data_IF_933829945179
#
_entry.id   IF_933829945179
#
_cell.length_a   1.000
_cell.length_b   1.000
_cell.length_c   1.000
_cell.angle_alpha   90.00
_cell.angle_beta   90.00
_cell.angle_gamma   90.00
#
_symmetry.space_group_name_H-M   'P 1'
#
loop_
_entity.id
_entity.type
_entity.pdbx_description
1 polymer ?
#
# COMPACT_ATOMS: atom_id res chain seq x y z
N UNK A 1 -30.37 40.32 -17.39
CA UNK A 1 -29.32 39.95 -16.64
C UNK A 1 -28.74 39.42 -15.58
N UNK A 2 -29.41 38.00 -15.29
CA UNK A 2 -29.20 37.48 -14.42
C UNK A 2 -29.68 36.07 -14.25
N UNK A 3 -28.77 35.29 -15.62
CA UNK A 3 -29.53 34.38 -16.08
C UNK A 3 -28.26 33.26 -16.15
N UNK A 4 -26.77 33.04 -15.84
CA UNK A 4 -25.87 32.59 -15.83
C UNK A 4 -25.17 32.08 -14.40
N UNK A 5 -25.69 31.67 -13.55
CA UNK A 5 -25.53 30.75 -12.33
C UNK A 5 -25.76 29.40 -12.19
N UNK A 6 -25.35 28.40 -12.98
CA UNK A 6 -25.42 27.39 -12.82
C UNK A 6 -25.16 26.14 -13.80
N UNK A 7 -23.56 26.61 -13.88
CA UNK A 7 -22.41 25.59 -14.54
C UNK A 7 -21.05 26.16 -13.81
N UNK A 8 -21.66 26.13 -12.46
CA UNK A 8 -20.28 25.75 -11.32
C UNK A 8 -20.63 25.02 -10.46
N UNK A 9 -19.82 23.94 -10.16
CA UNK A 9 -19.91 22.60 -9.25
C UNK A 9 -20.13 21.15 -9.48
N UNK A 10 -19.36 21.05 -10.66
CA UNK A 10 -19.29 19.41 -10.81
C UNK A 10 -17.75 19.11 -10.79
N UNK A 11 -16.83 19.84 -10.93
CA UNK A 11 -15.28 19.65 -11.18
C UNK A 11 -14.83 18.99 -9.77
N UNK A 12 -15.21 19.54 -8.54
CA UNK A 12 -14.90 19.16 -7.35
C UNK A 12 -14.82 17.70 -7.19
N UNK A 13 -16.64 17.38 -7.10
CA UNK A 13 -16.65 15.58 -7.10
C UNK A 13 -16.01 14.89 -8.65
N UNK A 14 -15.70 15.35 -9.39
CA UNK A 14 -14.87 14.56 -10.18
C UNK A 14 -13.19 14.20 -9.86
N UNK A 15 -12.96 15.68 -9.35
CA UNK A 15 -11.49 15.64 -8.91
C UNK A 15 -11.31 14.59 -7.49
N UNK A 16 -12.40 14.65 -6.42
CA UNK A 16 -12.30 14.05 -5.84
C UNK A 16 -12.79 11.84 -5.88
N UNK A 17 -13.15 11.85 -6.60
CA UNK A 17 -13.29 10.46 -7.02
C UNK A 17 -12.56 10.05 -8.18
N UNK A 18 -11.60 10.94 -9.14
CA UNK A 18 -10.40 10.56 -9.52
C UNK A 18 -9.64 10.46 -8.50
N UNK A 19 -9.24 11.31 -7.50
CA UNK A 19 -8.19 10.82 -6.13
C UNK A 19 -8.36 9.65 -5.44
N UNK A 20 -9.77 9.54 -5.65
CA UNK A 20 -10.33 8.16 -4.62
C UNK A 20 -9.89 6.49 -5.32
N UNK A 21 -10.20 7.11 -6.65
CA UNK A 21 -9.43 5.83 -7.53
C UNK A 21 -8.12 5.70 -7.65
N UNK A 22 -7.44 6.90 -7.48
CA UNK A 22 -5.50 6.45 -7.63
C UNK A 22 -5.67 6.01 -6.58
N UNK A 23 -5.87 6.56 -5.45
CA UNK A 23 -5.26 6.06 -4.10
C UNK A 23 -5.47 4.43 -3.91
N UNK A 24 -6.91 3.87 -4.65
CA UNK A 24 -7.11 2.64 -4.66
C UNK A 24 -6.02 1.95 -5.00
N UNK A 25 -5.92 2.26 -6.62
CA UNK A 25 -4.96 1.50 -7.33
C UNK A 25 -3.16 1.36 -6.63
N UNK A 26 -3.05 2.86 -6.08
CA UNK A 26 -1.76 2.61 -5.18
C UNK A 26 -1.73 1.69 -4.24
N UNK A 27 -2.79 1.79 -3.34
CA UNK A 27 -2.77 0.93 -2.12
C UNK A 27 -2.60 -0.85 -2.71
N UNK A 28 -3.12 -1.09 -4.22
CA UNK A 28 -3.36 -2.39 -4.22
C UNK A 28 -1.64 -2.79 -4.97
N UNK A 29 -0.68 -1.64 -5.45
CA UNK A 29 -0.19 -1.65 -6.12
C UNK A 29 1.31 -1.45 -5.37
N UNK A 30 0.86 -0.90 -4.20
CA UNK A 30 1.81 -1.08 -2.74
C UNK A 30 1.57 -2.50 -1.84
N UNK A 31 0.49 -2.97 -2.25
CA UNK A 31 0.11 -4.39 -1.73
C UNK A 31 0.80 -5.64 -2.17
N UNK A 32 1.04 -5.20 -3.60
CA UNK A 32 1.21 -6.16 -4.14
C UNK A 32 3.25 -6.25 -4.26
N UNK A 33 3.60 -4.88 -4.36
CA UNK A 33 4.98 -4.74 -4.16
C UNK A 33 5.19 -4.86 -2.52
N UNK A 34 4.96 -4.93 -1.22
CA UNK A 34 5.15 -5.46 -0.31
C UNK A 34 5.50 -7.25 -0.07
N UNK A 35 3.97 -7.43 -0.87
CA UNK A 35 3.65 -8.87 -0.89
C UNK A 35 4.02 -9.68 -1.94
N UNK A 36 4.62 -9.85 -3.08
CA UNK A 36 4.59 -10.25 -4.31
C UNK A 36 5.87 -9.90 -5.19
N UNK A 37 6.38 -8.36 -4.74
CA UNK A 37 7.32 -8.18 -5.60
C UNK A 37 8.52 -8.71 -4.51
N UNK A 38 9.64 -9.74 -5.45
CA UNK A 38 10.72 -10.35 -4.72
C UNK A 38 11.76 -10.37 -5.88
N UNK A 39 13.22 -10.09 -5.65
CA UNK A 39 14.01 -10.12 -5.79
C UNK A 39 14.54 -11.34 -6.41
N UNK A 40 15.64 -11.68 -7.45
CA UNK A 40 16.17 -13.10 -7.81
C UNK A 40 16.19 -14.23 -7.06
N UNK A 41 16.53 -13.90 -6.06
CA UNK A 41 16.83 -14.59 -4.25
C UNK A 41 15.31 -15.14 -3.25
N UNK A 42 14.61 -14.45 -3.82
CA UNK A 42 12.78 -14.80 -3.40
C UNK A 42 12.63 -13.61 -2.06
N UNK A 43 13.33 -12.51 -2.18
CA UNK A 43 13.32 -11.90 -1.00
C UNK A 43 12.46 -10.77 -1.22
N UNK A 44 11.77 -10.05 -0.06
CA UNK A 44 10.92 -8.66 -0.80
C UNK A 44 11.88 -7.97 -1.12
N UNK A 45 10.95 -6.88 -2.55
CA UNK A 45 12.06 -6.15 -2.87
C UNK A 45 12.56 -4.99 -2.09
N UNK A 46 11.70 -4.63 -1.35
CA UNK A 46 12.37 -3.40 -0.34
C UNK A 46 13.29 -3.26 0.45
N UNK A 47 14.17 -3.01 0.89
CA UNK A 47 14.99 -3.30 1.80
C UNK A 47 15.19 -3.35 3.23
N UNK A 48 13.69 -1.56 3.40
CA UNK A 48 13.35 -1.70 4.81
C UNK A 48 11.84 -2.87 4.90
N UNK A 49 11.30 -3.40 4.38
CA UNK A 49 10.81 -4.30 4.94
C UNK A 49 11.66 -5.57 5.04
N UNK A 50 12.70 -5.67 4.42
CA UNK A 50 13.79 -7.17 4.49
C UNK A 50 14.33 -6.85 5.99
N UNK A 51 14.28 -5.39 6.50
CA UNK A 51 14.90 -5.67 7.95
C UNK A 51 13.88 -5.75 8.76
N UNK A 52 12.76 -5.33 8.88
CA UNK A 52 11.52 -5.35 9.65
C UNK A 52 11.35 -7.03 10.07
N UNK A 53 11.10 -7.46 8.97
CA UNK A 53 10.54 -8.76 8.63
C UNK A 53 11.61 -9.78 9.28
N UNK A 54 12.88 -9.24 8.87
CA UNK A 54 13.94 -9.79 9.30
C UNK A 54 14.21 -9.46 10.91
N UNK A 55 13.44 -9.05 11.22
CA UNK A 55 13.32 -9.11 12.71
C UNK A 55 12.26 -9.13 13.57
N UNK A 56 11.74 -10.20 12.73
CA UNK A 56 10.30 -10.86 13.10
C UNK A 56 8.92 -9.51 13.64
N UNK A 57 9.01 -8.48 12.39
CA UNK A 57 7.61 -7.86 12.48
C UNK A 57 6.85 -8.49 11.49
N UNK A 58 5.60 -7.78 11.53
CA UNK A 58 4.73 -8.48 10.40
C UNK A 58 4.25 -6.78 9.64
N UNK A 59 3.87 -6.59 8.48
CA UNK A 59 3.60 -5.52 7.58
C UNK A 59 2.08 -5.47 8.33
N UNK A 60 1.61 -4.53 9.26
CA UNK A 60 0.54 -4.10 10.00
C UNK A 60 -0.42 -3.44 9.28
N UNK A 61 0.45 -2.45 8.23
CA UNK A 61 -0.81 -1.49 7.62
C UNK A 61 -0.23 -0.97 6.49
N UNK A 62 -0.68 0.05 5.32
CA UNK A 62 -0.02 0.38 4.31
C UNK A 62 -0.69 1.96 4.69
N UNK A 63 -0.46 3.02 4.61
CA UNK A 63 -0.54 3.96 5.21
C UNK A 63 -0.79 5.15 3.72
N UNK A 64 -1.40 5.65 2.95
CA UNK A 64 -1.42 6.57 1.91
C UNK A 64 -1.40 7.96 2.65
N UNK A 65 -0.56 8.35 1.79
CA UNK A 65 -0.43 10.24 1.87
C UNK A 65 0.08 10.35 3.15
N UNK A 66 1.16 9.05 3.77
CA UNK A 66 1.73 9.50 4.81
C UNK A 66 2.55 10.50 4.93
N UNK A 67 3.60 10.77 4.08
CA UNK A 67 4.60 11.51 4.47
C UNK A 67 4.42 12.08 2.87
N UNK A 68 3.99 13.74 2.93
CA UNK A 68 3.75 14.56 1.52
C UNK A 68 4.58 15.52 1.23
N UNK A 69 5.90 14.98 1.97
CA UNK A 69 6.94 15.93 2.08
C UNK A 69 7.37 15.54 0.53
N UNK A 70 8.55 16.45 -0.22
CA UNK A 70 8.77 16.55 -1.55
C UNK A 70 9.89 14.89 -1.60
N UNK A 71 10.37 14.37 -0.66
CA UNK A 71 10.99 12.99 -0.14
C UNK A 71 10.26 12.09 -0.08
N UNK A 72 9.24 12.15 0.38
CA UNK A 72 8.34 11.00 0.61
C UNK A 72 7.40 10.91 -0.77
N UNK A 73 7.14 12.10 -1.61
CA UNK A 73 6.66 11.91 -3.18
C UNK A 73 7.50 11.01 -4.01
N UNK A 74 8.99 11.64 -4.11
CA UNK A 74 9.56 10.54 -4.46
C UNK A 74 10.11 9.96 -4.11
N UNK A 75 9.74 9.02 -3.00
CA UNK A 75 10.53 8.05 -2.75
C UNK A 75 9.49 6.72 -2.99
N UNK A 76 8.18 7.11 -2.43
CA UNK A 76 6.91 6.19 -2.09
C UNK A 76 5.47 6.75 -2.65
N UNK A 77 5.51 7.89 -3.06
CA UNK A 77 4.47 8.75 -3.97
C UNK A 77 3.49 8.79 -2.35
N UNK A 78 3.92 9.26 -1.63
CA UNK A 78 3.78 10.03 0.09
C UNK A 78 3.52 8.51 0.76
N UNK A 79 3.34 7.43 0.13
CA UNK A 79 3.28 6.16 1.27
C UNK A 79 4.04 6.00 2.01
N UNK A 80 3.74 5.34 3.10
CA UNK A 80 4.23 4.78 4.38
C UNK A 80 3.62 3.06 4.80
N UNK A 81 4.50 2.62 5.39
CA UNK A 81 3.77 1.12 6.52
C UNK A 81 4.35 1.44 7.49
N UNK A 82 3.69 0.46 8.50
CA UNK A 82 3.61 0.30 10.06
C UNK A 82 4.15 -1.39 9.96
N UNK A 83 5.03 -1.17 10.72
CA UNK A 83 5.78 -2.98 11.04
C UNK A 83 4.94 -2.82 12.40
N UNK A 84 4.35 -3.97 13.15
CA UNK A 84 4.20 -4.15 13.88
C UNK A 84 4.93 -5.17 14.65
N UNK A 85 5.53 -5.34 16.01
CA UNK A 85 6.67 -6.10 17.28
C UNK A 85 5.39 -6.52 17.77
N UNK A 86 4.83 -7.38 18.17
CA UNK A 86 3.70 -8.89 18.66
C UNK A 86 4.81 -9.77 19.59
N UNK A 87 5.37 -9.24 20.88
CA UNK A 87 6.32 -9.96 21.24
C UNK A 87 5.89 -11.69 21.26
N UNK A 88 4.63 -11.60 21.34
CA UNK A 88 4.40 -13.38 21.32
C UNK A 88 4.67 -14.05 20.07
N UNK A 89 5.26 -13.06 18.88
CA UNK A 89 5.16 -13.73 17.34
C UNK A 89 6.23 -13.34 16.95
N UNK A 90 7.14 -13.04 17.40
CA UNK A 90 8.03 -12.24 16.65
C UNK A 90 9.18 -13.41 16.52
N UNK A 91 9.65 -14.51 17.23
CA UNK A 91 10.05 -15.81 16.74
C UNK A 91 9.84 -16.42 15.68
N UNK A 92 8.38 -16.75 16.01
CA UNK A 92 7.38 -17.74 15.04
C UNK A 92 7.56 -16.35 13.85
N UNK A 93 7.69 -14.94 13.60
CA UNK A 93 8.07 -14.47 12.29
C UNK A 93 9.29 -14.49 11.79
N UNK A 94 10.38 -14.05 12.56
CA UNK A 94 11.59 -14.20 12.52
C UNK A 94 11.87 -15.66 11.49
N UNK A 95 11.54 -16.79 12.24
CA UNK A 95 11.97 -18.04 11.99
C UNK A 95 11.07 -17.83 10.02
N UNK A 96 9.63 -18.15 9.69
CA UNK A 96 8.84 -18.12 8.96
C UNK A 96 9.59 -16.97 7.56
N UNK A 97 10.28 -15.73 8.03
CA UNK A 97 11.40 -14.82 7.21
C UNK A 97 12.47 -15.58 6.58
N UNK A 98 12.94 -16.17 7.70
CA UNK A 98 14.42 -16.59 7.66
C UNK A 98 14.66 -17.98 6.80
N UNK A 99 13.47 -19.00 6.65
CA UNK A 99 13.26 -20.13 6.26
C UNK A 99 12.99 -19.93 4.60
N UNK A 100 11.76 -18.99 4.93
CA UNK A 100 10.97 -19.14 3.42
C UNK A 100 10.70 -17.98 2.70
N UNK A 101 11.34 -16.87 3.03
CA UNK A 101 10.96 -15.46 2.83
C UNK A 101 9.55 -14.62 3.32
N UNK A 102 8.69 -15.59 3.93
CA UNK A 102 7.64 -15.48 4.37
C UNK A 102 7.21 -14.03 4.55
N UNK A 103 6.47 -13.03 3.93
CA UNK A 103 5.73 -12.23 4.67
C UNK A 103 4.87 -11.99 5.07
N UNK A 104 5.21 -12.24 6.78
CA UNK A 104 3.54 -11.82 7.35
C UNK A 104 3.14 -10.45 7.88
N UNK A 105 1.92 -10.64 7.57
CA UNK A 105 1.02 -9.23 7.28
C UNK A 105 -0.78 -9.88 7.67
N UNK A 106 -1.15 -8.89 7.71
CA UNK A 106 -2.51 -8.45 8.41
C UNK A 106 -3.62 -9.05 7.30
N UNK A 107 -4.74 -9.70 7.72
CA UNK A 107 -6.08 -9.54 6.86
C UNK A 107 -6.32 -8.35 5.65
N UNK A 108 -6.26 -7.39 6.77
CA UNK A 108 -6.49 -5.97 5.79
C UNK A 108 -5.37 -5.81 4.64
N UNK A 109 -4.07 -5.58 4.95
CA UNK A 109 -3.29 -5.43 3.74
C UNK A 109 -3.40 -6.77 2.79
N UNK A 110 -3.84 -7.81 2.91
CA UNK A 110 -4.17 -8.49 2.18
C UNK A 110 -5.15 -8.32 0.92
N UNK A 111 -5.92 -8.11 2.00
CA UNK A 111 -6.99 -7.66 0.94
C UNK A 111 -7.12 -6.64 -0.01
N UNK A 112 -5.84 -5.94 0.18
CA UNK A 112 -5.41 -4.50 -1.01
C UNK A 112 -5.05 -5.22 -2.22
N UNK A 113 -4.63 -6.53 -2.34
CA UNK A 113 -3.63 -6.90 -3.32
C UNK A 113 -5.91 -7.81 -4.34
N UNK A 114 -6.88 -7.50 -3.94
CA UNK A 114 -7.76 -8.18 -4.63
C UNK A 114 -8.45 -7.02 -5.15
N UNK A 115 -7.79 -6.18 -5.23
CA UNK A 115 -8.21 -4.44 -6.25
C UNK A 115 -8.27 -4.07 -7.70
N UNK A 116 -7.68 -5.56 -8.39
CA UNK A 116 -7.57 -5.46 -9.87
C UNK A 116 -8.90 -5.48 -10.65
N UNK A 117 -10.23 -6.28 -9.71
CA UNK A 117 -11.07 -6.86 -9.92
C UNK A 117 -12.35 -6.04 -10.00
N UNK A 118 -12.42 -4.87 -10.40
CA UNK A 118 -13.46 -3.64 -10.00
C UNK A 118 -13.39 -2.34 -11.22
N UNK A 119 -11.94 -2.45 -11.44
CA UNK A 119 -12.19 -1.31 -12.76
C UNK A 119 -12.17 -1.72 -14.12
N UNK A 120 -11.57 -3.26 -14.38
CA UNK A 120 -11.78 -3.46 -15.86
C UNK A 120 -12.36 -4.00 -16.31
N UNK A 121 -13.85 -4.06 -15.81
CA UNK A 121 -15.35 -4.11 -16.63
C UNK A 121 -16.22 -3.06 -16.76
N UNK A 122 -15.64 -2.13 -17.66
CA UNK A 122 -16.35 -0.92 -18.62
C UNK A 122 -15.39 -0.19 -19.27
N UNK A 123 -15.29 -0.75 -20.66
CA UNK A 123 -15.60 -0.45 -22.03
C UNK A 123 -15.04 -1.07 -23.15
#
# INVERSE_FOLDING_TARGET
LLEQLDASDNTADDDAAQHTALQTELLSLAAYYFLQAKTPTGKPLDPVARFHLGNGARLERINPEADLSAKGLRQSAGMMVNYAYVLADIERNHEAYANDNTVVTTSAVRKLLRSEAASATTK
#
